data_IF_907444579764
#
_entry.id   IF_907444579764
#
_cell.length_a   1.000
_cell.length_b   1.000
_cell.length_c   1.000
_cell.angle_alpha   90.00
_cell.angle_beta   90.00
_cell.angle_gamma   90.00
#
_symmetry.space_group_name_H-M   'P 1'
#
loop_
_entity.id
_entity.type
_entity.pdbx_description
1 polymer ?
#
# COMPACT_ATOMS: atom_id res chain seq x y z
N UNK A 1 1.19 12.31 13.54
CA UNK A 1 1.77 11.96 12.03
C UNK A 1 1.81 13.45 11.76
N UNK A 2 2.48 14.25 10.79
CA UNK A 2 2.69 15.67 10.40
C UNK A 2 3.26 16.42 11.64
N UNK A 3 3.65 16.10 12.81
CA UNK A 3 4.24 17.36 13.62
C UNK A 3 5.50 18.22 13.01
N UNK A 4 6.35 17.52 12.79
CA UNK A 4 7.71 17.59 12.37
C UNK A 4 7.77 18.68 10.73
N UNK A 5 6.37 18.95 10.40
CA UNK A 5 6.49 19.30 9.01
C UNK A 5 5.82 20.53 8.68
N UNK A 6 5.11 21.26 9.74
CA UNK A 6 4.29 21.99 10.23
C UNK A 6 4.80 23.61 9.49
N UNK A 7 5.89 23.67 10.01
CA UNK A 7 6.85 24.83 9.70
C UNK A 7 6.94 25.20 8.18
N UNK A 8 6.72 24.03 7.32
CA UNK A 8 6.84 24.46 6.01
C UNK A 8 5.56 25.15 5.26
N UNK A 9 5.72 26.03 4.29
CA UNK A 9 4.30 26.80 3.90
C UNK A 9 3.39 25.74 3.11
N UNK A 10 4.22 25.21 2.18
CA UNK A 10 3.54 24.23 1.09
C UNK A 10 2.84 22.90 1.93
N UNK A 11 3.13 22.48 2.91
CA UNK A 11 3.18 21.64 3.85
C UNK A 11 1.17 22.46 4.60
N UNK A 12 1.74 23.46 4.60
CA UNK A 12 0.29 23.65 5.53
C UNK A 12 -0.74 23.75 3.92
N UNK A 13 -0.48 24.28 3.39
CA UNK A 13 -1.42 24.84 2.39
C UNK A 13 -1.95 23.30 1.73
N UNK A 14 -0.94 22.34 1.90
CA UNK A 14 -1.57 20.36 1.27
C UNK A 14 -2.80 20.16 2.29
N UNK A 15 -2.33 20.72 3.95
CA UNK A 15 -3.68 20.76 4.82
C UNK A 15 -4.69 20.97 4.62
N UNK A 16 -4.75 22.74 4.20
CA UNK A 16 -5.86 23.52 3.93
C UNK A 16 -6.39 22.78 2.84
N UNK A 17 -6.34 22.33 1.54
CA UNK A 17 -6.54 21.72 0.46
C UNK A 17 -7.09 20.42 1.00
N UNK A 18 -6.49 19.24 1.57
CA UNK A 18 -6.87 18.52 1.88
C UNK A 18 -8.20 18.62 2.66
N UNK A 19 -8.05 20.14 3.97
CA UNK A 19 -9.42 19.97 4.55
C UNK A 19 -10.86 20.36 3.26
N UNK A 20 -10.37 20.89 2.49
CA UNK A 20 -11.59 21.25 1.40
C UNK A 20 -11.84 20.12 0.88
N UNK A 21 -10.90 18.71 -0.02
CA UNK A 21 -11.31 17.37 -0.59
C UNK A 21 -11.66 16.57 0.30
N UNK A 22 -11.73 16.54 1.47
CA UNK A 22 -11.96 15.54 2.65
C UNK A 22 -13.24 15.60 3.33
N UNK A 23 -13.49 17.29 3.29
CA UNK A 23 -14.88 17.61 4.01
C UNK A 23 -14.40 17.40 5.78
N UNK A 24 -13.22 17.28 5.86
CA UNK A 24 -12.87 17.21 7.48
C UNK A 24 -11.33 17.72 7.90
N UNK A 25 -11.21 18.28 9.37
CA UNK A 25 -9.78 18.48 9.61
C UNK A 25 -8.72 17.16 9.52
N UNK A 26 -8.09 16.77 8.15
CA UNK A 26 -7.06 15.67 8.59
C UNK A 26 -6.10 16.19 9.40
N UNK A 27 -5.65 17.09 9.49
CA UNK A 27 -4.08 17.54 10.11
C UNK A 27 -4.57 17.29 11.54
N UNK A 28 -5.90 17.73 12.19
CA UNK A 28 -6.18 17.39 13.06
C UNK A 28 -6.34 15.96 14.39
N UNK A 29 -6.74 15.12 12.79
CA UNK A 29 -6.78 13.66 12.69
C UNK A 29 -5.43 13.43 12.51
N UNK A 30 -4.60 13.41 12.46
CA UNK A 30 -3.18 13.55 12.55
C UNK A 30 -2.34 13.62 13.39
N UNK A 31 -2.73 15.10 14.01
CA UNK A 31 -1.50 15.44 15.21
C UNK A 31 -2.41 14.34 16.34
N UNK A 32 -3.78 14.43 16.55
CA UNK A 32 -4.33 14.27 18.13
C UNK A 32 -5.50 13.47 17.97
N UNK A 33 -5.76 12.72 17.11
CA UNK A 33 -6.64 11.14 16.88
C UNK A 33 -8.15 11.81 16.93
N UNK A 34 -8.41 10.52 17.74
CA UNK A 34 -8.03 9.36 18.46
C UNK A 34 -7.64 8.88 17.60
N UNK A 35 -6.60 7.17 17.62
CA UNK A 35 -5.53 6.44 17.05
C UNK A 35 -6.76 5.77 16.87
N UNK A 36 -7.39 5.17 17.14
CA UNK A 36 -8.68 4.67 16.56
C UNK A 36 -9.29 5.14 15.87
N UNK A 37 -9.21 6.32 15.46
CA UNK A 37 -9.96 7.05 13.87
C UNK A 37 -8.85 7.01 13.18
N UNK A 38 -7.61 7.59 13.22
CA UNK A 38 -6.54 7.47 12.72
C UNK A 38 -6.31 5.91 11.55
N UNK A 39 -6.06 5.12 12.37
CA UNK A 39 -6.13 3.74 11.78
C UNK A 39 -7.22 3.43 11.12
N UNK A 40 -8.23 4.12 11.24
CA UNK A 40 -9.90 3.13 10.34
C UNK A 40 -9.05 3.62 8.82
N UNK A 41 -9.62 3.14 7.73
CA UNK A 41 -9.15 3.21 6.82
C UNK A 41 -9.52 4.35 5.47
N UNK A 42 -10.57 5.17 6.43
CA UNK A 42 -11.23 6.02 5.27
C UNK A 42 -10.02 7.65 5.65
N UNK A 43 -9.83 7.45 7.03
CA UNK A 43 -8.86 8.33 7.24
C UNK A 43 -7.37 8.10 7.59
N UNK A 44 -7.01 6.83 7.56
CA UNK A 44 -5.07 6.49 7.58
C UNK A 44 -5.08 6.90 5.91
N UNK A 45 -5.98 6.29 4.95
CA UNK A 45 -5.69 6.41 3.45
C UNK A 45 -5.06 7.85 3.20
N UNK A 46 -6.02 9.32 3.29
CA UNK A 46 -5.69 10.06 3.30
C UNK A 46 -4.52 10.63 4.20
N UNK A 47 -4.49 10.04 5.30
CA UNK A 47 -3.56 11.06 6.41
C UNK A 47 -2.22 10.04 5.64
N UNK A 48 -2.02 9.07 4.71
CA UNK A 48 -0.79 8.21 4.68
C UNK A 48 -0.17 8.99 3.91
N UNK A 49 -1.32 9.28 2.57
CA UNK A 49 -0.76 10.13 1.29
C UNK A 49 -0.49 11.29 1.35
N UNK A 50 -1.53 12.63 2.46
CA UNK A 50 -0.83 13.56 2.63
C UNK A 50 0.25 14.08 3.54
N UNK A 51 0.62 12.98 4.61
CA UNK A 51 2.04 12.96 4.98
C UNK A 51 3.18 12.05 4.56
N UNK A 52 2.98 11.78 3.54
CA UNK A 52 4.32 10.93 2.78
C UNK A 52 4.46 12.50 1.76
N UNK A 53 3.96 13.21 1.53
CA UNK A 53 3.48 14.28 0.33
C UNK A 53 4.70 15.35 1.23
N UNK A 54 3.94 15.52 2.04
CA UNK A 54 4.55 16.36 3.63
C UNK A 54 6.26 15.95 3.65
N UNK A 55 6.38 14.34 3.58
CA UNK A 55 7.72 13.94 3.74
C UNK A 55 8.75 14.47 2.72
N UNK A 56 7.97 14.62 1.54
CA UNK A 56 8.94 15.04 0.39
C UNK A 56 9.23 16.45 0.67
N UNK A 57 8.34 17.25 0.99
CA UNK A 57 8.80 18.67 0.82
C UNK A 57 9.71 18.73 1.82
N UNK A 58 9.48 18.43 3.43
CA UNK A 58 10.20 18.33 4.56
C UNK A 58 12.03 17.41 4.27
N UNK A 59 12.42 16.59 3.27
CA UNK A 59 13.05 15.86 3.20
C UNK A 59 13.43 17.05 1.60
N UNK A 60 12.90 17.66 1.39
CA UNK A 60 13.50 18.34 -0.02
C UNK A 60 14.06 19.65 0.27
N UNK A 61 14.05 20.53 1.73
CA UNK A 61 14.85 21.21 2.25
C UNK A 61 16.13 21.28 2.27
N UNK A 62 16.74 20.12 2.72
CA UNK A 62 18.11 19.75 3.03
C UNK A 62 18.44 18.86 1.88
N UNK A 63 17.63 18.36 0.97
CA UNK A 63 17.72 17.17 -0.10
C UNK A 63 17.38 17.76 -1.59
N UNK A 64 17.00 18.98 -1.74
CA UNK A 64 16.52 19.34 -3.27
C UNK A 64 17.20 18.63 -4.18
N UNK A 65 18.27 19.10 -4.41
CA UNK A 65 19.64 17.74 -5.86
C UNK A 65 18.75 16.51 -5.44
N UNK A 66 19.04 15.44 -4.55
CA UNK A 66 18.38 14.55 -4.82
C UNK A 66 16.90 14.07 -4.99
N UNK A 67 16.18 14.92 -4.61
CA UNK A 67 14.77 14.88 -5.00
C UNK A 67 14.47 15.35 -6.66
N UNK A 68 15.53 15.89 -7.11
CA UNK A 68 15.07 17.01 -8.31
C UNK A 68 15.99 15.74 -9.29
N UNK A 69 16.94 15.12 -8.85
CA UNK A 69 17.42 14.03 -10.01
C UNK A 69 16.88 12.49 -9.37
N UNK A 70 15.99 12.71 -8.42
CA UNK A 70 15.17 11.21 -8.32
C UNK A 70 15.92 10.24 -9.73
N UNK A 71 15.54 8.77 -9.53
CA UNK A 71 15.73 8.46 -10.98
C UNK A 71 14.63 7.10 -11.21
N UNK A 72 13.89 7.19 -10.11
CA UNK A 72 12.47 6.24 -9.70
C UNK A 72 11.61 6.52 -9.09
N UNK A 73 10.09 6.10 -8.64
CA UNK A 73 9.71 6.03 -7.22
C UNK A 73 8.63 4.76 -7.24
N UNK A 74 8.25 4.61 -5.92
CA UNK A 74 7.68 3.23 -5.75
C UNK A 74 6.97 3.10 -4.57
N UNK A 75 5.95 2.98 -4.47
CA UNK A 75 5.02 2.87 -2.86
C UNK A 75 4.44 1.39 -2.67
N UNK A 76 4.06 1.44 -1.55
CA UNK A 76 3.59 0.02 -1.35
C UNK A 76 2.38 0.26 -0.78
N UNK A 77 0.71 -0.33 -1.50
CA UNK A 77 0.01 -0.02 -1.63
C UNK A 77 -0.43 1.32 -2.53
N UNK A 78 -1.36 1.93 -0.95
CA UNK A 78 -1.60 3.68 -1.11
C UNK A 78 -0.31 4.31 -1.46
N UNK A 79 0.98 4.12 -1.34
CA UNK A 79 2.04 4.99 -1.56
C UNK A 79 2.22 4.93 -3.06
N UNK A 80 1.46 4.10 -3.60
CA UNK A 80 1.35 4.29 -5.44
C UNK A 80 1.34 5.67 -5.80
N UNK A 81 0.25 5.53 -4.79
CA UNK A 81 -0.69 7.41 -5.36
C UNK A 81 0.57 8.31 -4.72
N UNK A 82 0.73 8.07 -3.81
CA UNK A 82 2.09 9.21 -3.56
C UNK A 82 2.96 9.38 -4.38
N UNK A 83 3.22 7.91 -5.09
CA UNK A 83 4.42 8.05 -5.46
C UNK A 83 3.97 8.70 -7.57
N UNK A 84 2.97 7.91 -7.60
CA UNK A 84 2.49 8.85 -9.16
C UNK A 84 2.79 10.46 -8.88
N UNK A 85 1.68 10.72 -7.85
CA UNK A 85 1.78 12.68 -7.55
C UNK A 85 3.41 12.87 -7.72
N UNK A 86 4.18 12.58 -7.00
CA UNK A 86 5.66 12.61 -7.01
C UNK A 86 6.39 12.65 -8.46
N UNK A 87 5.82 11.61 -9.04
CA UNK A 87 6.32 11.51 -10.73
C UNK A 87 5.48 12.54 -11.70
N UNK A 88 4.19 13.22 -11.04
CA UNK A 88 4.15 13.71 -11.76
C UNK A 88 2.68 13.49 -12.98
N UNK A 89 2.11 12.39 -12.51
CA UNK A 89 1.31 11.90 -13.26
C UNK A 89 -0.20 12.03 -12.42
N UNK A 90 -0.33 12.56 -11.54
CA UNK A 90 -1.61 13.35 -10.91
C UNK A 90 -1.06 14.09 -9.99
N UNK A 91 -2.38 15.38 -10.29
CA UNK A 91 -2.52 16.66 -8.92
C UNK A 91 -2.56 15.98 -7.80
N UNK A 92 -1.98 16.52 -7.10
CA UNK A 92 -2.19 16.31 -5.66
C UNK A 92 -3.44 16.43 -5.30
N UNK A 93 -4.61 17.63 -5.94
CA UNK A 93 -6.05 17.86 -5.54
C UNK A 93 -6.85 15.90 -6.15
N UNK A 94 -6.64 15.95 -7.25
CA UNK A 94 -7.28 14.90 -7.68
C UNK A 94 -6.24 13.52 -7.10
N UNK A 95 -5.18 13.10 -7.34
CA UNK A 95 -5.04 11.73 -6.44
C UNK A 95 -5.53 11.81 -4.94
N UNK A 96 -6.03 12.89 -4.29
CA UNK A 96 -6.54 13.10 -3.13
C UNK A 96 -7.97 13.14 -2.76
N UNK A 97 -8.60 12.78 -3.79
CA UNK A 97 -9.88 13.16 -4.08
C UNK A 97 -10.27 11.18 -4.69
N UNK A 98 -9.32 10.85 -5.28
CA UNK A 98 -9.04 9.38 -5.66
C UNK A 98 -8.78 8.47 -4.26
N UNK A 99 -7.51 8.80 -3.57
CA UNK A 99 -7.60 8.25 -2.35
C UNK A 99 -8.74 8.15 -1.13
N UNK A 100 -9.80 9.46 -1.74
CA UNK A 100 -10.99 9.14 -0.58
C UNK A 100 -11.69 8.27 -0.88
N UNK A 101 -12.17 8.13 -2.14
CA UNK A 101 -12.94 7.35 -3.01
C UNK A 101 -12.52 6.15 -2.28
N UNK A 102 -11.09 5.61 -2.42
CA UNK A 102 -10.27 4.22 -2.68
C UNK A 102 -10.33 3.94 -0.77
N UNK A 103 -10.11 4.63 0.09
CA UNK A 103 -10.38 4.52 1.58
C UNK A 103 -11.74 4.56 1.95
N UNK A 104 -12.27 4.82 1.26
CA UNK A 104 -14.11 5.05 1.49
C UNK A 104 -14.25 3.43 1.26
N UNK A 105 -14.67 3.11 0.16
CA UNK A 105 -14.89 2.48 -0.87
C UNK A 105 -14.21 0.82 -0.22
N UNK A 106 -12.80 1.25 0.06
CA UNK A 106 -12.10 -0.46 1.07
C UNK A 106 -12.88 -0.14 2.12
N UNK A 107 -13.41 0.29 2.82
CA UNK A 107 -13.76 0.46 4.42
C UNK A 107 -14.92 -0.15 4.38
N UNK A 108 -16.05 0.39 3.07
CA UNK A 108 -16.88 -0.28 2.86
C UNK A 108 -17.26 -1.92 2.19
N UNK A 109 -16.24 -2.16 1.30
CA UNK A 109 -16.35 -3.56 1.00
C UNK A 109 -16.08 -4.35 2.00
N UNK A 110 -14.45 -3.86 3.25
CA UNK A 110 -14.30 -4.41 4.36
C UNK A 110 -15.81 -4.79 5.33
N UNK A 111 -16.41 -3.79 5.69
CA UNK A 111 -17.94 -4.09 6.53
C UNK A 111 -18.41 -4.93 5.76
N UNK A 112 -18.69 -5.44 4.28
CA UNK A 112 -19.90 -6.02 3.95
C UNK A 112 -19.73 -7.42 3.68
N UNK A 113 -20.58 -8.18 4.17
CA UNK A 113 -20.47 -9.73 3.98
C UNK A 113 -19.83 -10.54 4.78
N UNK A 114 -18.95 -11.65 4.67
CA UNK A 114 -19.03 -12.41 5.90
C UNK A 114 -17.29 -11.78 6.82
N UNK A 115 -17.10 -11.40 7.99
CA UNK A 115 -15.60 -11.13 8.32
C UNK A 115 -14.64 -11.41 8.10
N UNK A 116 -14.02 -10.73 7.07
CA UNK A 116 -12.83 -10.75 6.74
C UNK A 116 -11.42 -10.57 7.07
N UNK A 117 -10.15 -10.55 6.77
CA UNK A 117 -9.31 -9.44 7.57
C UNK A 117 -7.37 -10.55 6.27
N UNK A 118 -6.66 -9.97 6.95
CA UNK A 118 -5.30 -10.34 6.74
C UNK A 118 -4.31 -10.98 7.77
N UNK A 119 -3.35 -11.52 7.50
CA UNK A 119 -2.67 -12.59 8.44
C UNK A 119 -1.32 -12.55 8.03
N UNK A 120 -0.60 -12.02 8.52
CA UNK A 120 1.34 -12.01 8.26
C UNK A 120 2.07 -13.43 8.91
N UNK A 121 2.75 -14.09 7.67
CA UNK A 121 3.37 -15.15 7.53
C UNK A 121 5.22 -15.07 7.40
N UNK A 122 5.37 -15.16 8.35
CA UNK A 122 6.55 -15.20 7.90
C UNK A 122 7.85 -16.69 8.14
N UNK A 123 8.84 -16.83 7.79
CA UNK A 123 9.49 -18.11 7.59
C UNK A 123 9.12 -19.61 6.64
N UNK A 124 8.11 -18.93 5.73
CA UNK A 124 7.89 -20.08 4.91
C UNK A 124 7.93 -19.73 3.62
N UNK A 125 8.42 -20.82 2.77
CA UNK A 125 8.46 -20.52 1.12
C UNK A 125 7.02 -19.97 0.64
N UNK A 126 7.24 -19.45 -0.41
CA UNK A 126 6.08 -19.26 -1.02
C UNK A 126 4.89 -20.09 -1.51
N UNK A 127 5.87 -21.42 -2.31
CA UNK A 127 5.22 -22.74 -2.78
C UNK A 127 4.14 -23.47 -1.37
N UNK A 128 4.99 -23.34 -0.14
CA UNK A 128 4.40 -23.57 0.93
C UNK A 128 3.49 -22.96 1.34
N UNK A 129 3.41 -21.55 1.13
CA UNK A 129 2.17 -20.62 1.95
C UNK A 129 0.85 -20.79 0.75
N UNK A 130 0.94 -21.19 -0.14
CA UNK A 130 0.32 -21.41 -1.63
C UNK A 130 -0.70 -22.40 -1.52
N UNK A 131 0.06 -23.89 -1.31
CA UNK A 131 -0.31 -25.06 -1.10
C UNK A 131 -1.14 -25.09 0.30
N UNK A 132 -0.72 -24.24 1.55
CA UNK A 132 -1.76 -24.04 2.56
C UNK A 132 -3.06 -23.44 2.46
N UNK A 133 -2.58 -21.91 1.63
CA UNK A 133 -4.11 -21.44 0.93
C UNK A 133 -4.76 -22.33 0.20
N UNK A 134 -3.99 -23.21 -0.97
CA UNK A 134 -5.04 -24.26 -1.34
C UNK A 134 -5.69 -25.28 -0.45
N UNK A 135 -4.90 -25.35 0.06
CA UNK A 135 -5.84 -26.54 1.42
C UNK A 135 -6.54 -26.18 2.27
N UNK A 136 -6.85 -25.06 2.40
CA UNK A 136 -7.15 -24.16 3.28
C UNK A 136 -8.73 -23.95 2.34
N UNK A 137 -9.02 -23.70 1.23
CA UNK A 137 -9.75 -23.63 0.56
C UNK A 137 -10.68 -24.75 0.14
N UNK A 138 -9.78 -25.67 -0.38
CA UNK A 138 -10.09 -27.46 0.02
C UNK A 138 -10.94 -27.64 1.03
N UNK A 139 -10.28 -27.44 2.37
CA UNK A 139 -11.27 -28.15 3.77
C UNK A 139 -12.18 -27.32 3.38
N UNK A 140 -12.62 -25.74 3.37
CA UNK A 140 -13.74 -25.17 3.29
C UNK A 140 -15.00 -25.72 2.00
N UNK A 141 -14.51 -26.12 0.91
CA UNK A 141 -14.99 -26.12 -0.02
C UNK A 141 -15.70 -28.00 0.06
N UNK A 142 -14.90 -28.65 0.93
CA UNK A 142 -15.68 -29.95 1.42
C UNK A 142 -16.42 -29.73 2.01
N UNK A 143 -16.73 -29.04 2.62
CA UNK A 143 -18.02 -28.43 3.74
C UNK A 143 -19.09 -27.81 3.18
N UNK A 144 -18.56 -27.77 1.94
CA UNK A 144 -19.93 -27.19 1.53
C UNK A 144 -19.72 -25.53 0.75
N UNK A 145 -19.23 -24.80 1.69
CA UNK A 145 -18.12 -23.21 1.27
C UNK A 145 -17.40 -22.80 0.28
N UNK A 146 -17.76 -23.48 -0.63
CA UNK A 146 -16.78 -23.31 -2.35
C UNK A 146 -16.41 -21.87 -2.30
N UNK A 147 -17.10 -20.68 -1.57
CA UNK A 147 -17.14 -19.29 -1.69
C UNK A 147 -15.70 -18.71 -0.93
N UNK A 148 -15.27 -19.57 -0.39
CA UNK A 148 -14.52 -18.69 0.66
C UNK A 148 -12.93 -18.54 0.19
N UNK A 149 -12.37 -16.99 0.00
CA UNK A 149 -11.31 -16.56 -0.35
C UNK A 149 -10.23 -16.71 1.00
N UNK A 150 -9.01 -17.12 0.35
CA UNK A 150 -7.97 -17.41 0.97
C UNK A 150 -6.27 -17.45 0.22
N UNK A 151 -5.81 -16.49 0.14
CA UNK A 151 -5.17 -16.06 -0.83
C UNK A 151 -3.74 -15.31 -0.21
N UNK A 152 -2.63 -15.48 -1.49
CA UNK A 152 -1.64 -14.16 -0.92
C UNK A 152 -1.98 -12.91 -1.50
N UNK A 153 -2.11 -11.92 -0.14
CA UNK A 153 -1.98 -10.55 -0.61
C UNK A 153 -0.99 -9.86 -1.06
N UNK A 154 0.14 -9.98 -0.14
CA UNK A 154 1.39 -9.31 -0.36
C UNK A 154 2.62 -10.26 -0.25
N UNK A 155 3.72 -10.10 -0.86
CA UNK A 155 4.87 -10.38 -1.33
C UNK A 155 6.06 -9.56 -0.52
N UNK A 156 6.37 -9.37 0.60
CA UNK A 156 6.50 -7.99 1.25
C UNK A 156 8.17 -8.13 1.27
N UNK A 157 8.92 -9.76 1.22
CA UNK A 157 10.11 -9.96 1.37
C UNK A 157 10.78 -11.33 1.12
N UNK A 158 11.89 -11.67 1.24
CA UNK A 158 12.05 -13.13 1.24
C UNK A 158 11.31 -13.77 2.30
N UNK A 159 10.45 -14.81 2.27
CA UNK A 159 9.51 -15.49 3.48
C UNK A 159 8.97 -14.82 4.38
N UNK A 160 8.60 -13.64 3.84
CA UNK A 160 7.88 -12.43 4.24
C UNK A 160 6.80 -12.29 3.20
N UNK A 161 5.27 -12.86 3.90
CA UNK A 161 3.82 -12.43 3.02
C UNK A 161 3.04 -12.86 3.99
N UNK A 162 1.58 -11.48 2.79
CA UNK A 162 0.67 -11.67 3.92
C UNK A 162 -0.60 -12.67 3.07
N UNK A 163 -1.22 -12.85 3.82
CA UNK A 163 -2.43 -13.51 3.36
C UNK A 163 -3.97 -12.89 3.55
N UNK A 164 -4.46 -13.19 2.21
CA UNK A 164 -5.73 -12.40 3.06
C UNK A 164 -6.93 -13.14 2.59
N UNK A 165 -8.20 -12.89 3.11
CA UNK A 165 -9.76 -13.77 3.18
C UNK A 165 -10.70 -13.93 4.68
N UNK A 166 -11.49 -14.78 3.88
CA UNK A 166 -12.28 -14.69 5.50
C UNK A 166 -11.82 -15.27 6.66
N UNK A 167 -12.21 -14.30 7.81
CA UNK A 167 -11.36 -14.87 9.25
C UNK A 167 -11.76 -16.71 9.48
N UNK A 168 -12.46 -16.94 9.08
CA UNK A 168 -12.09 -18.50 9.57
C UNK A 168 -11.47 -19.44 8.41
N UNK A 169 -11.11 -19.02 7.19
CA UNK A 169 -9.94 -19.19 6.48
C UNK A 169 -8.57 -18.82 7.11
N UNK A 170 -8.53 -17.79 7.19
CA UNK A 170 -7.37 -17.48 8.25
C UNK A 170 -7.02 -18.00 9.86
N UNK A 171 -8.02 -18.51 10.46
CA UNK A 171 -7.63 -19.36 11.68
C UNK A 171 -7.07 -20.52 11.43
N UNK A 172 -8.11 -21.26 10.15
CA UNK A 172 -7.38 -22.66 9.75
C UNK A 172 -6.09 -22.47 9.02
N UNK A 173 -5.72 -21.72 8.30
CA UNK A 173 -5.16 -21.28 8.02
C UNK A 173 -3.71 -21.12 8.76
N UNK A 174 -3.71 -20.28 9.73
CA UNK A 174 -2.80 -19.98 10.73
C UNK A 174 -2.13 -21.40 11.68
N UNK A 175 -3.06 -22.28 11.59
CA UNK A 175 -2.60 -23.39 12.35
C UNK A 175 -1.64 -24.14 11.33
N UNK A 176 -2.33 -24.13 10.28
CA UNK A 176 -1.82 -24.80 9.19
C UNK A 176 -0.24 -24.42 8.95
N UNK A 177 0.05 -22.98 8.77
CA UNK A 177 1.04 -22.56 8.68
C UNK A 177 1.89 -22.68 9.73
N UNK A 178 1.46 -22.54 10.76
CA UNK A 178 2.17 -23.25 12.44
C UNK A 178 3.15 -24.34 12.50
N UNK A 179 2.15 -25.83 11.80
CA UNK A 179 2.12 -26.93 12.04
C UNK A 179 3.62 -26.93 10.54
N UNK A 180 3.52 -26.60 9.47
CA UNK A 180 4.03 -26.18 8.79
C UNK A 180 5.71 -25.49 8.48
N UNK A 181 5.89 -25.07 9.96
CA UNK A 181 7.25 -24.43 10.62
C UNK A 181 7.12 -23.05 10.28
N UNK A 182 5.98 -22.07 10.67
CA UNK A 182 5.79 -20.97 10.04
C UNK A 182 6.74 -19.91 11.56
N UNK A 183 8.02 -19.47 11.53
CA UNK A 183 8.05 -18.48 12.55
C UNK A 183 7.24 -17.59 13.30
N UNK A 184 6.40 -16.77 12.44
CA UNK A 184 5.33 -16.37 12.63
C UNK A 184 4.09 -16.11 11.90
N UNK A 185 2.74 -16.43 12.54
CA UNK A 185 1.55 -16.32 11.84
C UNK A 185 0.46 -15.29 12.75
N UNK A 186 0.28 -14.36 12.04
CA UNK A 186 -0.30 -13.42 13.33
C UNK A 186 -1.64 -12.17 12.42
N UNK A 187 -2.35 -12.04 13.26
CA UNK A 187 -3.50 -11.38 12.14
C UNK A 187 -2.84 -9.57 12.26
N UNK A 188 -2.81 -9.18 10.88
CA UNK A 188 -2.42 -7.94 10.30
C UNK A 188 -3.45 -6.90 11.43
N UNK A 189 -3.55 -5.77 12.21
CA UNK A 189 -4.43 -5.01 12.54
C UNK A 189 -5.14 -3.40 11.17
N UNK A 190 -6.20 -4.58 10.59
CA UNK A 190 -6.70 -4.02 9.75
C UNK A 190 -8.18 -4.53 9.52
N UNK A 191 -9.02 -3.24 8.87
CA UNK A 191 -10.55 -3.67 8.50
C UNK A 191 -11.15 -5.28 7.64
N UNK A 192 -10.35 -5.11 6.65
CA UNK A 192 -10.29 -5.95 5.79
C UNK A 192 -9.39 -7.03 5.00
N UNK A 193 -9.76 -7.55 4.11
CA UNK A 193 -8.78 -8.85 3.44
C UNK A 193 -8.53 -8.26 2.17
N UNK A 194 -7.52 -7.26 2.10
CA UNK A 194 -7.47 -6.39 0.99
C UNK A 194 -6.39 -6.76 0.22
N UNK A 195 -6.40 -5.99 -0.98
CA UNK A 195 -5.76 -6.80 -2.27
C UNK A 195 -6.02 -8.30 -2.54
N UNK A 196 -7.47 -8.73 -2.58
CA UNK A 196 -8.04 -9.88 -3.47
C UNK A 196 -9.81 -9.62 -3.40
N UNK A 197 -10.39 -10.63 -4.50
CA UNK A 197 -11.49 -9.97 -5.10
C UNK A 197 -12.40 -9.70 -3.64
N UNK A 198 -12.54 -10.00 -2.52
CA UNK A 198 -13.23 -9.23 -1.48
C UNK A 198 -13.19 -7.91 -2.07
N UNK A 199 -12.16 -7.00 -2.91
CA UNK A 199 -12.43 -5.56 -2.71
C UNK A 199 -13.18 -5.47 -3.93
N UNK A 200 -13.92 -5.87 -5.04
CA UNK A 200 -14.19 -6.15 -6.33
C UNK A 200 -15.12 -4.71 -6.12
N UNK A 201 -15.66 -4.46 -5.35
CA UNK A 201 -16.71 -3.26 -4.81
C UNK A 201 -15.66 -2.04 -5.42
N UNK A 202 -14.72 -2.19 -4.52
CA UNK A 202 -14.27 -1.24 -3.83
C UNK A 202 -13.03 -0.67 -5.56
N UNK A 203 -12.86 -1.54 -5.99
CA UNK A 203 -12.23 -1.60 -7.44
C UNK A 203 -13.37 -0.80 -8.77
N UNK A 204 -14.25 -1.25 -8.41
CA UNK A 204 -15.67 -0.74 -9.22
C UNK A 204 -16.26 1.23 -9.12
N UNK A 205 -15.59 1.03 -7.88
CA UNK A 205 -15.56 2.41 -7.68
C UNK A 205 -14.71 3.45 -8.01
N UNK A 206 -13.33 2.46 -7.80
CA UNK A 206 -12.08 3.44 -7.99
C UNK A 206 -12.03 3.58 -9.60
N UNK A 207 -12.15 3.25 -10.78
CA UNK A 207 -12.80 2.74 -11.88
C UNK A 207 -13.76 4.32 -12.03
N UNK A 208 -14.24 4.86 -11.53
CA UNK A 208 -15.77 5.64 -11.49
C UNK A 208 -14.93 7.44 -11.56
N UNK A 209 -13.76 6.76 -10.12
CA UNK A 209 -13.31 7.93 -9.60
C UNK A 209 -12.02 7.82 -10.69
N UNK A 210 -11.17 7.25 -11.43
CA UNK A 210 -10.14 7.68 -12.30
C UNK A 210 -11.17 8.00 -13.55
N UNK A 211 -11.88 8.06 -13.85
CA UNK A 211 -12.58 7.79 -15.26
C UNK A 211 -12.86 9.59 -15.35
N UNK A 212 -12.84 10.66 -14.61
CA UNK A 212 -12.72 12.08 -14.71
C UNK A 212 -11.02 12.56 -14.16
N UNK A 213 -10.35 11.57 -13.89
CA UNK A 213 -9.16 12.00 -13.62
C UNK A 213 -8.16 12.61 -15.19
N UNK A 214 -7.51 12.89 -15.34
CA UNK A 214 -6.01 13.15 -15.98
C UNK A 214 -5.19 12.47 -15.59
N UNK A 215 -4.40 11.16 -16.75
CA UNK A 215 -3.43 11.30 -15.86
C UNK A 215 -2.18 11.61 -16.87
N UNK A 216 -1.33 11.68 -16.46
CA UNK A 216 -0.30 12.60 -17.47
C UNK A 216 0.95 11.52 -17.54
N UNK A 217 1.63 11.66 -18.34
CA UNK A 217 3.41 10.44 -18.48
C UNK A 217 4.13 10.50 -17.10
N UNK A 218 4.38 9.57 -16.88
CA UNK A 218 5.45 9.82 -15.74
C UNK A 218 6.74 10.51 -16.15
N UNK A 219 6.94 11.65 -15.03
CA UNK A 219 8.42 12.16 -15.44
C UNK A 219 9.25 11.47 -15.38
N UNK A 220 9.26 10.11 -14.39
CA UNK A 220 10.09 9.21 -13.43
C UNK A 220 9.74 7.63 -13.44
N UNK A 221 10.39 6.73 -14.23
CA UNK A 221 9.77 5.17 -13.43
C UNK A 221 9.14 5.26 -12.64
N UNK A 222 7.66 4.86 -12.46
CA UNK A 222 7.12 4.69 -11.70
C UNK A 222 6.86 3.26 -11.09
N UNK A 223 6.74 2.43 -10.16
CA UNK A 223 7.05 1.08 -10.28
C UNK A 223 6.09 0.39 -9.20
N UNK A 224 5.24 -0.14 -10.35
CA UNK A 224 3.73 -0.90 -9.91
C UNK A 224 3.94 -2.17 -9.00
N UNK A 225 2.98 -2.27 -7.73
CA UNK A 225 2.62 -3.07 -7.40
C UNK A 225 2.23 -4.68 -7.65
N UNK A 226 1.59 -4.25 -9.02
CA UNK A 226 0.61 -5.46 -9.57
C UNK A 226 2.05 -5.94 -10.36
N UNK A 227 2.87 -5.26 -11.28
CA UNK A 227 3.31 -5.66 -12.34
C UNK A 227 5.26 -6.05 -11.89
N UNK A 228 4.69 -5.43 -10.69
CA UNK A 228 6.67 -5.26 -10.36
C UNK A 228 7.73 -4.43 -11.34
N UNK A 229 7.05 -3.87 -11.88
CA UNK A 229 7.73 -3.34 -13.01
C UNK A 229 7.41 -1.76 -13.50
N UNK A 230 7.99 -1.01 -14.36
CA UNK A 230 7.50 0.44 -14.09
C UNK A 230 6.03 0.52 -14.93
N UNK A 231 5.65 1.16 -14.42
CA UNK A 231 3.81 1.97 -15.08
C UNK A 231 4.08 2.40 -16.84
N UNK A 232 3.14 1.93 -17.80
CA UNK A 232 3.40 2.16 -19.18
C UNK A 232 2.89 3.74 -19.12
N UNK A 233 3.79 4.18 -20.52
CA UNK A 233 3.17 5.60 -20.76
C UNK A 233 1.78 5.64 -21.56
N UNK A 234 0.89 5.03 -21.00
CA UNK A 234 -0.52 5.07 -21.22
C UNK A 234 -1.48 5.14 -20.53
N UNK A 235 -2.03 6.50 -20.35
CA UNK A 235 -3.51 6.85 -18.89
C UNK A 235 -4.46 5.61 -19.06
N UNK A 236 -4.70 5.10 -20.23
CA UNK A 236 -5.98 3.79 -20.18
C UNK A 236 -5.31 2.76 -19.08
N UNK A 237 -4.01 2.37 -19.87
CA UNK A 237 -3.09 1.26 -18.80
C UNK A 237 -2.67 1.40 -17.36
N UNK A 238 -2.25 3.08 -17.28
CA UNK A 238 -2.34 3.14 -15.82
C UNK A 238 -3.51 3.44 -14.98
N UNK A 239 -4.75 3.48 -15.72
CA UNK A 239 -5.81 3.18 -14.91
C UNK A 239 -6.24 1.85 -14.34
N UNK A 240 -6.21 1.03 -15.58
CA UNK A 240 -6.08 -0.42 -15.39
C UNK A 240 -5.48 -0.68 -14.48
N UNK A 241 -4.33 -0.81 -14.29
CA UNK A 241 -3.74 -1.47 -13.41
C UNK A 241 -3.62 -0.67 -12.08
N UNK A 242 -4.33 0.66 -11.83
CA UNK A 242 -4.57 1.44 -9.97
C UNK A 242 -6.03 0.12 -9.60
N UNK A 243 -6.85 -0.07 -10.44
CA UNK A 243 -8.16 -0.96 -10.51
C UNK A 243 -7.79 -2.05 -9.91
N UNK A 244 -6.47 -2.71 -10.66
CA UNK A 244 -6.12 -4.31 -10.56
C UNK A 244 -5.36 -4.55 -9.20
N UNK A 245 -4.82 -2.92 -8.83
CA UNK A 245 -4.23 -3.21 -7.32
C UNK A 245 -5.00 -3.29 -6.14
N UNK A 246 -6.09 -3.16 -6.59
CA UNK A 246 -7.22 -3.19 -5.09
C UNK A 246 -7.62 -4.82 -5.01
N UNK A 247 -7.29 -5.52 -5.89
CA UNK A 247 -8.16 -6.97 -6.36
C UNK A 247 -6.61 -7.96 -5.93
N UNK A 248 -5.95 -7.46 -6.84
CA UNK A 248 -4.30 -8.41 -6.52
C UNK A 248 -3.50 -8.00 -5.72
N UNK A 249 -2.49 -9.14 -5.78
CA UNK A 249 -1.11 -9.05 -4.73
C UNK A 249 -0.34 -8.06 -5.26
N UNK A 250 0.08 -7.49 -3.66
CA UNK A 250 1.31 -6.39 -4.01
C UNK A 250 2.64 -7.20 -3.69
N UNK A 251 3.04 -7.02 -5.19
CA UNK A 251 4.54 -7.46 -5.31
C UNK A 251 5.70 -6.97 -5.11
N UNK A 252 5.62 -6.43 -3.39
CA UNK A 252 6.48 -5.74 -2.79
C UNK A 252 7.77 -5.88 -3.02
N UNK A 253 8.48 -7.77 -3.07
CA UNK A 253 9.73 -7.58 -2.85
C UNK A 253 10.42 -7.82 -4.70
N UNK A 254 9.20 -8.30 -5.48
CA UNK A 254 9.67 -8.28 -6.81
C UNK A 254 9.64 -6.96 -7.08
N UNK A 255 9.39 -6.01 -7.00
CA UNK A 255 9.33 -4.83 -6.91
C UNK A 255 10.91 -4.32 -6.16
N UNK A 256 11.14 -4.39 -5.52
CA UNK A 256 12.15 -3.74 -5.08
C UNK A 256 13.70 -4.48 -5.82
N UNK A 257 13.00 -5.47 -5.82
CA UNK A 257 14.68 -6.49 -6.82
C UNK A 257 14.89 -6.06 -8.13
N UNK A 258 13.01 -5.56 -8.77
CA UNK A 258 13.32 -4.72 -10.12
C UNK A 258 14.17 -3.20 -10.10
N UNK A 259 13.97 -2.84 -8.81
CA UNK A 259 14.40 -1.41 -8.40
C UNK A 259 15.79 -1.32 -8.21
N UNK A 260 16.74 -2.32 -7.57
CA UNK A 260 17.89 -2.62 -7.76
C UNK A 260 18.36 -3.15 -8.33
N UNK A 261 18.16 -4.20 -9.73
CA UNK A 261 18.73 -4.85 -10.39
C UNK A 261 18.35 -3.84 -11.76
N UNK A 262 17.74 -2.29 -11.33
CA UNK A 262 18.37 -1.32 -12.86
C UNK A 262 19.24 -0.23 -12.30
N UNK A 263 19.86 -1.00 -11.44
CA UNK A 263 21.15 -0.03 -10.89
C UNK A 263 20.82 0.56 -9.58
N UNK A 264 19.59 1.07 -9.39
CA UNK A 264 18.64 2.41 -8.42
C UNK A 264 18.77 1.74 -7.01
N UNK A 265 20.03 1.89 -6.61
CA UNK A 265 20.09 1.12 -5.04
C UNK A 265 20.48 1.98 -3.65
N UNK A 266 20.46 3.51 -3.96
CA UNK A 266 20.36 4.51 -3.15
C UNK A 266 18.70 4.97 -2.61
N UNK A 267 17.86 4.31 -1.85
CA UNK A 267 16.81 4.55 -1.43
C UNK A 267 16.26 5.52 -0.63
N UNK A 268 15.42 6.00 -0.37
CA UNK A 268 14.62 7.30 0.59
C UNK A 268 13.50 6.41 0.79
N UNK A 269 13.18 6.61 2.50
CA UNK A 269 11.51 5.96 2.65
C UNK A 269 10.61 7.42 3.10
N UNK A 270 10.11 8.08 2.61
CA UNK A 270 9.49 9.15 2.94
C UNK A 270 8.39 9.00 3.06
N UNK A 271 7.69 9.20 4.21
CA UNK A 271 6.21 9.15 5.06
C UNK A 271 6.72 8.67 6.02
N UNK A 272 5.42 8.47 6.86
CA UNK A 272 5.25 8.13 8.50
C UNK A 272 5.65 6.50 8.78
N UNK A 273 6.89 6.48 9.51
CA UNK A 273 6.93 5.13 10.01
C UNK A 273 8.52 4.80 9.35
N UNK A 274 8.95 3.13 9.81
CA UNK A 274 9.86 2.67 9.02
C UNK A 274 10.09 1.55 8.27
N UNK A 275 9.17 0.97 7.87
CA UNK A 275 8.14 -0.48 7.53
C UNK A 275 8.75 -0.95 6.10
N UNK A 276 9.19 0.33 5.19
CA UNK A 276 9.75 0.41 3.51
C UNK A 276 11.25 -0.54 4.14
N UNK A 277 12.10 0.45 5.24
CA UNK A 277 13.51 0.31 5.28
C UNK A 277 13.60 -1.10 6.15
N UNK A 278 12.68 -1.38 7.22
CA UNK A 278 12.94 -2.85 7.11
C UNK A 278 12.41 -3.97 6.97
N UNK A 279 11.22 -4.21 5.75
CA UNK A 279 11.36 -4.96 4.84
C UNK A 279 12.48 -5.24 3.53
N UNK A 280 13.28 -3.40 2.97
CA UNK A 280 14.47 -3.74 2.35
C UNK A 280 15.78 -4.38 3.17
N UNK A 281 15.69 -4.19 4.32
CA UNK A 281 17.01 -4.77 5.25
C UNK A 281 17.00 -6.64 4.86
N UNK A 282 15.49 -7.06 4.66
CA UNK A 282 15.66 -8.25 4.22
C UNK A 282 15.34 -8.80 2.66
N UNK A 283 15.20 -7.97 1.72
CA UNK A 283 15.25 -8.27 0.84
C UNK A 283 16.89 -8.01 0.24
N UNK A 284 17.90 -6.98 0.19
CA UNK A 284 18.98 -6.70 -0.29
C UNK A 284 19.73 -5.69 0.92
N UNK A 285 20.60 -6.51 1.40
CA UNK A 285 21.44 -5.52 2.73
C UNK A 285 22.51 -4.55 2.61
N UNK A 286 22.39 -4.28 1.12
CA UNK A 286 23.86 -3.60 0.81
C UNK A 286 22.52 -2.38 0.35
N UNK A 287 21.78 -2.12 -0.23
CA UNK A 287 21.11 -1.49 -0.44
C UNK A 287 20.18 -0.57 0.37
N UNK A 288 20.28 -1.69 1.52
CA UNK A 288 19.49 -1.42 3.23
C UNK A 288 20.58 0.03 3.98
N UNK A 289 22.08 -0.88 3.44
CA UNK A 289 22.90 0.10 4.59
C UNK A 289 23.14 1.66 3.89
N UNK A 290 22.26 2.02 2.28
CA UNK A 290 22.72 3.22 2.00
C UNK A 290 20.75 3.98 2.21
N UNK A 291 20.35 3.14 2.41
CA UNK A 291 18.56 3.33 2.91
C UNK A 291 18.16 4.64 3.83
N UNK A 292 18.01 5.37 3.73
CA UNK A 292 17.70 6.43 4.37
C UNK A 292 15.86 6.93 4.65
N UNK A 293 15.96 7.37 5.79
CA UNK A 293 13.99 7.78 6.01
C UNK A 293 14.43 9.19 6.55
N UNK A 294 13.15 10.08 5.65
CA UNK A 294 12.97 11.30 5.95
C UNK A 294 11.50 10.80 7.77
N UNK A 295 11.69 11.65 8.35
CA UNK A 295 10.69 11.59 9.69
C UNK A 295 9.75 12.27 9.26
N UNK A 296 8.61 11.89 9.77
CA UNK A 296 7.28 13.34 9.43
C UNK A 296 6.25 12.72 10.66
#
# INVERSE_FOLDING_TARGET
MAKDTLGIPRVKEMFDEAKEVLGYDLLDVCLNGPKSKLDNTVYAQPALFVCSMAAVEMFRQDNAKTVDTCACTAGLSLGEYTALVFAGVMTFKDALAVVKVRGESMAEAAAAGEPHGMLSIVGLADSAVEEICKQTRDHFKAQGDAAVVCQMANYLFPQGRVVSGHNKALDHLAKLATSKGALKAQRVAVSGAFHTPLMQSASDNLEKALAGVKLNKPRIPVYSNVTASPFPDDEAEIKKILMRQLVEPVQWESLIKSVISSGKTSLHELGPGQQIKAMVKRIDQQCWKKFTNARV
#
